data_IF_021995907298
#
_entry.id   IF_021995907298
#
_cell.length_a   1.000
_cell.length_b   1.000
_cell.length_c   1.000
_cell.angle_alpha   90.00
_cell.angle_beta   90.00
_cell.angle_gamma   90.00
#
_symmetry.space_group_name_H-M   'P 1'
#
loop_
_entity.id
_entity.type
_entity.pdbx_description
1 polymer ?
#
# COMPACT_ATOMS: atom_id res chain seq x y z
N UNK A 1 -11.15 -33.36 12.01
CA UNK A 1 -10.32 -33.07 10.63
C UNK A 1 -9.32 -34.27 10.98
N UNK A 2 -9.42 -34.83 9.34
CA UNK A 2 -8.60 -35.82 8.89
C UNK A 2 -6.58 -35.47 9.28
N UNK A 3 -5.99 -36.27 8.87
CA UNK A 3 -4.46 -35.95 8.90
C UNK A 3 -3.85 -35.34 7.80
N UNK A 4 -4.84 -34.93 6.61
CA UNK A 4 -4.20 -34.14 5.59
C UNK A 4 -5.76 -33.91 4.82
N UNK A 5 -5.29 -32.68 4.04
CA UNK A 5 -6.82 -31.69 2.90
C UNK A 5 -6.12 -30.83 2.47
N UNK A 6 -6.89 -30.68 1.40
CA UNK A 6 -6.25 -29.62 0.22
C UNK A 6 -5.84 -28.35 0.84
N UNK A 7 -6.41 -27.95 2.34
CA UNK A 7 -5.83 -26.22 2.93
C UNK A 7 -4.41 -26.88 3.41
N UNK A 8 -4.41 -28.29 4.06
CA UNK A 8 -3.13 -28.23 4.60
C UNK A 8 -2.28 -28.70 3.62
N UNK A 9 -2.52 -29.22 2.86
CA UNK A 9 -1.40 -29.27 1.68
C UNK A 9 -1.05 -27.92 0.84
N UNK A 10 -1.79 -26.93 0.96
CA UNK A 10 -1.52 -25.93 0.07
C UNK A 10 -0.72 -24.31 0.89
N UNK A 11 -1.31 -24.84 2.17
CA UNK A 11 -0.46 -23.60 3.21
C UNK A 11 -0.42 -23.86 5.06
N UNK A 12 -1.33 -24.95 5.08
CA UNK A 12 -1.53 -25.38 6.58
C UNK A 12 -1.60 -23.57 7.77
N UNK A 13 -0.90 -23.17 8.39
CA UNK A 13 -1.00 -22.45 9.37
C UNK A 13 -0.49 -21.18 8.76
N UNK A 14 0.02 -20.84 7.48
CA UNK A 14 0.69 -20.15 6.86
C UNK A 14 -0.71 -19.04 5.84
N UNK A 15 -2.15 -19.57 5.85
CA UNK A 15 -2.80 -19.00 5.17
C UNK A 15 -3.85 -18.81 6.02
N UNK A 16 -4.72 -17.91 5.98
CA UNK A 16 -5.52 -16.93 6.18
C UNK A 16 -7.24 -17.88 6.50
N UNK A 17 -7.49 -17.81 7.62
CA UNK A 17 -8.62 -18.50 7.47
C UNK A 17 -9.75 -18.66 6.19
N UNK A 18 -10.06 -17.72 5.14
CA UNK A 18 -10.78 -17.40 4.08
C UNK A 18 -10.36 -18.64 2.87
N UNK A 19 -9.07 -18.09 2.95
CA UNK A 19 -8.22 -19.49 1.92
C UNK A 19 -8.28 -20.76 2.54
N UNK A 20 -8.60 -21.26 3.40
CA UNK A 20 -8.83 -22.15 4.17
C UNK A 20 -10.47 -22.73 3.48
N UNK A 21 -11.44 -21.70 4.11
CA UNK A 21 -12.27 -22.32 3.49
C UNK A 21 -12.74 -22.67 1.71
N UNK A 22 -11.61 -21.15 1.37
CA UNK A 22 -11.91 -21.50 -0.23
C UNK A 22 -11.30 -22.77 -0.96
N UNK A 23 -10.24 -23.37 -0.16
CA UNK A 23 -9.58 -24.68 -0.50
C UNK A 23 -10.90 -25.67 0.05
N UNK A 24 -11.68 -25.63 0.93
CA UNK A 24 -12.17 -26.40 1.63
C UNK A 24 -13.72 -26.65 0.41
N UNK A 25 -14.15 -25.78 -0.60
CA UNK A 25 -14.96 -25.79 -0.96
C UNK A 25 -14.89 -26.01 -2.53
N UNK A 26 -13.36 -25.76 -2.46
CA UNK A 26 -12.65 -26.35 -3.89
C UNK A 26 -12.86 -28.11 -3.81
N UNK A 27 -12.09 -28.40 -2.94
CA UNK A 27 -12.44 -30.13 -2.34
C UNK A 27 -13.83 -30.50 -2.44
N UNK A 28 -14.92 -29.56 -1.93
CA UNK A 28 -16.20 -29.88 -1.72
C UNK A 28 -16.62 -30.48 -3.03
N UNK A 29 -16.78 -29.33 -3.99
CA UNK A 29 -17.41 -28.48 -5.37
C UNK A 29 -16.36 -30.09 -6.56
N UNK A 30 -15.37 -30.68 -6.30
CA UNK A 30 -14.58 -31.45 -6.82
C UNK A 30 -14.19 -32.78 -6.50
N UNK A 31 -14.99 -33.58 -5.11
CA UNK A 31 -14.83 -34.28 -4.73
C UNK A 31 -14.75 -35.44 -6.08
N UNK A 32 -13.60 -36.33 -5.74
CA UNK A 32 -13.24 -37.60 -6.68
C UNK A 32 -12.03 -38.06 -6.04
N UNK A 33 -11.96 -39.49 -6.24
CA UNK A 33 -10.66 -40.42 -5.82
C UNK A 33 -9.15 -39.72 -6.53
N UNK A 34 -9.52 -39.26 -7.69
CA UNK A 34 -8.08 -38.28 -8.00
C UNK A 34 -7.61 -37.48 -7.31
N UNK A 35 -8.43 -36.99 -6.57
CA UNK A 35 -8.11 -35.54 -6.17
C UNK A 35 -7.69 -36.05 -4.37
N UNK A 36 -8.38 -37.09 -4.02
CA UNK A 36 -7.39 -37.70 -2.89
C UNK A 36 -6.15 -38.08 -3.14
N UNK A 37 -6.23 -38.71 -4.11
CA UNK A 37 -4.49 -39.34 -4.24
C UNK A 37 -3.67 -38.23 -4.51
N UNK A 38 -4.09 -37.06 -5.27
CA UNK A 38 -3.26 -35.68 -5.64
C UNK A 38 -3.15 -35.32 -3.99
N UNK A 39 -3.79 -35.03 -2.92
CA UNK A 39 -3.41 -34.54 -1.76
C UNK A 39 -2.70 -35.59 -1.04
N UNK A 40 -2.67 -36.72 -0.95
CA UNK A 40 -2.11 -37.58 -0.42
C UNK A 40 -0.15 -37.77 -0.93
N UNK A 41 -0.47 -37.50 -2.56
CA UNK A 41 0.74 -37.17 -2.71
C UNK A 41 1.40 -35.77 -2.52
N UNK A 42 0.83 -35.06 -2.31
CA UNK A 42 1.24 -33.71 -1.59
C UNK A 42 1.68 -33.52 -0.58
N UNK A 43 1.23 -34.61 0.34
CA UNK A 43 1.40 -34.24 1.45
C UNK A 43 2.49 -35.23 1.87
N UNK A 44 2.70 -36.46 1.16
CA UNK A 44 4.55 -37.20 1.39
C UNK A 44 5.32 -36.08 0.99
N UNK A 45 5.09 -35.61 -0.42
CA UNK A 45 6.36 -34.61 -0.24
C UNK A 45 6.48 -33.68 0.18
N UNK A 46 4.96 -32.84 1.03
CA UNK A 46 5.68 -32.19 1.85
C UNK A 46 6.36 -32.57 3.40
N UNK A 47 5.94 -33.52 3.72
CA UNK A 47 6.45 -34.57 4.64
C UNK A 47 8.10 -34.56 4.53
N UNK A 48 9.03 -35.30 3.34
CA UNK A 48 9.38 -35.58 2.90
C UNK A 48 10.48 -34.06 2.71
N UNK A 49 9.77 -32.96 2.29
CA UNK A 49 10.83 -32.00 2.02
C UNK A 49 11.04 -31.16 3.43
N UNK A 50 10.45 -31.44 4.68
CA UNK A 50 10.67 -30.38 5.88
C UNK A 50 9.63 -29.36 5.93
N UNK A 51 8.85 -28.78 4.61
CA UNK A 51 8.84 -27.75 4.10
C UNK A 51 7.48 -27.55 4.69
N UNK A 52 6.62 -26.34 5.28
CA UNK A 52 5.91 -25.57 6.07
C UNK A 52 5.73 -25.71 7.99
N UNK A 53 7.32 -26.43 8.57
CA UNK A 53 6.98 -26.69 9.62
C UNK A 53 7.15 -25.55 10.80
N UNK A 54 7.55 -24.36 10.16
CA UNK A 54 8.22 -23.35 10.71
C UNK A 54 7.48 -21.98 10.07
N UNK A 55 6.35 -21.48 10.56
CA UNK A 55 5.95 -20.07 10.73
C UNK A 55 6.71 -19.26 11.70
N UNK A 56 8.08 -18.24 11.21
CA UNK A 56 9.05 -17.96 12.51
C UNK A 56 7.53 -17.36 13.69
N UNK A 57 7.58 -17.58 14.74
CA UNK A 57 6.79 -17.31 16.01
C UNK A 57 5.82 -17.29 16.31
N UNK A 58 4.97 -18.30 15.63
CA UNK A 58 3.45 -18.82 16.15
C UNK A 58 3.23 -20.17 16.11
N UNK A 59 3.03 -21.02 17.00
CA UNK A 59 2.84 -22.61 16.46
C UNK A 59 1.47 -22.84 16.67
N UNK A 60 0.60 -21.71 16.63
CA UNK A 60 -0.74 -22.23 16.92
C UNK A 60 -1.83 -20.82 15.96
N UNK A 61 -2.26 -21.15 15.01
CA UNK A 61 -3.15 -20.17 14.41
C UNK A 61 -4.01 -19.75 15.40
N UNK A 62 -4.89 -18.22 15.10
CA UNK A 62 -5.20 -17.27 16.25
C UNK A 62 -7.05 -18.29 15.65
N UNK A 63 -7.95 -18.37 16.55
CA UNK A 63 -9.26 -18.48 16.07
C UNK A 63 -10.05 -17.78 15.67
N UNK A 64 -10.76 -18.58 14.24
CA UNK A 64 -11.35 -17.97 13.34
C UNK A 64 -12.34 -16.94 14.15
N UNK A 65 -12.75 -15.52 13.94
CA UNK A 65 -13.69 -14.52 14.60
C UNK A 65 -14.42 -14.25 13.78
N UNK A 66 -14.77 -15.12 12.67
CA UNK A 66 -15.83 -14.26 11.78
C UNK A 66 -15.05 -13.78 10.36
N UNK A 67 -16.13 -13.68 9.15
CA UNK A 67 -14.83 -12.77 8.06
C UNK A 67 -14.96 -11.66 8.61
N UNK A 68 -14.13 -10.78 7.91
CA UNK A 68 -14.22 -9.13 8.15
C UNK A 68 -15.38 -9.10 7.69
N UNK A 69 -16.26 -8.81 6.53
CA UNK A 69 -17.48 -8.66 6.54
C UNK A 69 -18.64 -8.45 7.65
N UNK A 70 -18.38 -9.75 7.75
CA UNK A 70 -19.31 -9.93 9.59
C UNK A 70 -18.79 -9.19 10.16
N UNK A 71 -17.89 -9.02 10.65
CA UNK A 71 -17.28 -7.97 11.84
C UNK A 71 -17.81 -6.53 11.72
N UNK A 72 -17.29 -5.99 10.33
CA UNK A 72 -17.49 -5.05 10.00
C UNK A 72 -19.60 -4.61 10.11
N UNK A 73 -20.21 -5.42 9.36
CA UNK A 73 -21.43 -5.31 9.45
C UNK A 73 -22.24 -4.58 11.24
N UNK A 74 -21.25 -5.12 12.09
CA UNK A 74 -21.58 -4.43 13.72
C UNK A 74 -21.88 -3.11 13.61
N UNK A 75 -20.85 -2.70 12.81
CA UNK A 75 -20.83 -0.94 12.82
C UNK A 75 -22.13 -0.13 11.45
N UNK A 76 -22.51 -0.83 10.78
CA UNK A 76 -23.96 -0.24 10.03
C UNK A 76 -24.73 -0.69 11.26
N UNK A 77 -25.14 -1.09 11.92
CA UNK A 77 -26.32 -1.61 12.92
C UNK A 77 -26.14 -0.52 14.00
N UNK A 78 -24.68 -0.08 14.45
CA UNK A 78 -24.50 0.83 15.05
C UNK A 78 -24.98 2.16 14.79
N UNK A 79 -24.67 2.18 13.61
CA UNK A 79 -24.48 3.54 12.36
C UNK A 79 -23.58 4.88 13.21
N UNK A 80 -22.51 4.59 13.69
CA UNK A 80 -21.63 4.96 14.45
C UNK A 80 -19.90 4.36 14.06
N UNK A 81 -19.66 5.13 13.32
CA UNK A 81 -17.75 4.88 13.42
C UNK A 81 -16.85 5.30 14.40
N UNK A 82 -15.86 5.05 14.99
CA UNK A 82 -14.66 5.93 15.61
C UNK A 82 -13.39 5.31 14.19
N UNK A 83 -12.45 6.52 13.86
CA UNK A 83 -11.14 6.47 12.68
C UNK A 83 -10.28 7.39 13.89
N UNK A 84 -9.08 6.47 14.09
CA UNK A 84 -7.97 7.22 14.07
C UNK A 84 -6.82 7.64 12.70
N UNK A 85 -6.75 8.24 12.86
CA UNK A 85 -5.89 9.26 12.17
C UNK A 85 -4.41 9.42 12.55
N UNK A 86 -3.11 8.80 12.66
CA UNK A 86 -1.60 9.27 13.09
C UNK A 86 -1.14 9.78 12.24
N UNK A 87 -0.01 10.45 12.87
CA UNK A 87 0.73 11.48 12.28
C UNK A 87 -0.11 12.42 11.13
N UNK A 88 -0.88 12.97 11.65
CA UNK A 88 -1.61 13.85 11.27
C UNK A 88 -1.16 14.99 10.51
N UNK A 89 -0.21 15.72 10.85
CA UNK A 89 0.66 16.89 10.69
C UNK A 89 -0.29 17.99 10.34
N UNK A 90 -0.28 18.59 8.95
CA UNK A 90 -0.87 19.67 8.08
C UNK A 90 -2.24 18.89 6.96
N UNK A 91 -2.84 17.70 7.58
CA UNK A 91 -3.51 17.14 6.50
C UNK A 91 -4.84 17.37 6.60
N UNK A 92 -5.44 18.35 6.76
CA UNK A 92 -6.60 18.79 6.86
C UNK A 92 -7.04 18.71 6.13
N UNK A 93 -7.22 18.61 5.48
CA UNK A 93 -8.15 18.40 3.55
C UNK A 93 -8.21 16.96 3.70
N UNK A 94 -7.37 16.03 3.82
CA UNK A 94 -7.61 15.01 3.79
C UNK A 94 -9.17 14.49 5.01
N UNK A 95 -8.37 14.87 5.89
CA UNK A 95 -9.85 14.61 6.99
C UNK A 95 -11.41 15.63 6.99
N UNK A 96 -10.99 16.44 5.67
CA UNK A 96 -12.54 16.57 5.46
C UNK A 96 -12.93 15.89 3.99
N UNK A 97 -12.44 15.70 3.03
CA UNK A 97 -12.93 14.22 2.50
C UNK A 97 -13.91 13.43 3.62
N UNK A 98 -13.02 12.84 4.14
CA UNK A 98 -14.11 11.55 5.38
C UNK A 98 -15.14 12.18 5.60
N UNK A 99 -15.14 13.33 6.32
CA UNK A 99 -16.23 13.69 6.78
C UNK A 99 -17.39 14.28 5.77
N UNK A 100 -16.88 14.61 4.76
CA UNK A 100 -17.64 14.96 3.59
C UNK A 100 -18.17 13.32 3.16
N UNK A 101 -17.52 12.24 3.09
CA UNK A 101 -17.61 11.18 3.14
C UNK A 101 -19.21 10.59 3.79
N UNK A 102 -18.98 10.58 4.63
CA UNK A 102 -19.44 10.04 6.17
C UNK A 102 -21.04 11.06 6.04
N UNK A 103 -21.03 12.42 5.77
CA UNK A 103 -21.74 12.89 5.41
C UNK A 103 -22.82 12.68 3.80
N UNK A 104 -22.55 11.81 3.09
CA UNK A 104 -22.80 11.63 1.96
C UNK A 104 -23.11 9.99 2.40
N UNK A 105 -22.75 8.88 2.76
CA UNK A 105 -23.24 8.04 3.50
C UNK A 105 -24.13 7.65 5.06
N UNK A 106 -24.33 8.79 5.08
CA UNK A 106 -25.43 9.27 6.38
C UNK A 106 -25.04 8.67 7.63
N UNK A 107 -23.69 8.06 8.25
CA UNK A 107 -23.53 7.39 8.83
C UNK A 107 -22.50 8.65 10.29
N UNK A 108 -23.02 8.14 10.96
CA UNK A 108 -21.60 9.33 12.30
C UNK A 108 -21.02 8.82 12.36
N UNK A 109 -19.68 9.61 11.64
CA UNK A 109 -17.96 9.24 12.25
C UNK A 109 -17.55 10.12 13.38
N UNK A 110 -16.67 10.19 14.29
CA UNK A 110 -16.44 10.30 15.23
C UNK A 110 -14.42 10.37 14.97
N UNK A 111 -14.13 11.24 14.19
CA UNK A 111 -12.52 11.55 14.05
C UNK A 111 -11.93 11.91 15.19
N UNK A 112 -10.71 10.92 15.64
CA UNK A 112 -9.62 11.04 16.62
C UNK A 112 -8.54 11.26 16.03
N UNK A 113 -7.60 12.17 16.14
CA UNK A 113 -6.31 12.39 15.39
C UNK A 113 -5.31 12.33 16.60
N UNK A 114 -3.84 12.17 16.08
CA UNK A 114 -2.77 11.90 17.06
C UNK A 114 -1.38 12.49 16.16
N UNK A 115 -0.97 13.32 16.92
CA UNK A 115 0.63 13.50 16.47
C UNK A 115 1.85 13.71 17.38
N UNK A 116 2.81 13.93 16.95
CA UNK A 116 3.85 14.50 18.01
C UNK A 116 4.06 15.71 18.31
N UNK A 117 3.35 16.52 17.91
CA UNK A 117 3.24 17.93 17.76
C UNK A 117 1.46 18.15 17.99
N UNK A 118 1.57 19.01 19.07
CA UNK A 118 -0.11 19.50 19.57
C UNK A 118 -0.65 20.97 18.55
N UNK A 119 0.73 21.07 18.00
CA UNK A 119 0.69 22.23 16.71
C UNK A 119 0.24 22.00 15.50
N UNK A 120 0.48 20.40 15.01
CA UNK A 120 -0.46 20.00 14.22
C UNK A 120 -1.89 20.48 13.79
N UNK A 121 -1.95 21.02 12.69
CA UNK A 121 -3.07 21.84 12.18
C UNK A 121 -4.42 20.77 12.03
N UNK A 122 -4.19 19.55 11.42
CA UNK A 122 -5.04 18.69 10.99
C UNK A 122 -5.47 17.87 12.83
N UNK A 123 -4.83 18.08 13.88
CA UNK A 123 -5.21 17.48 15.21
C UNK A 123 -6.78 18.35 15.28
N UNK A 124 -6.97 19.80 15.12
CA UNK A 124 -8.16 20.45 15.27
C UNK A 124 -9.46 20.43 14.12
N UNK A 125 -9.20 19.41 13.22
CA UNK A 125 -10.48 19.08 12.56
C UNK A 125 -10.77 17.59 13.03
N UNK A 126 -10.17 17.02 14.34
CA UNK A 126 -10.46 16.15 14.48
C UNK A 126 -11.86 16.72 15.88
N UNK A 127 -12.67 15.18 16.63
CA UNK A 127 -13.53 15.64 17.25
C UNK A 127 -12.86 15.31 18.32
N UNK A 128 -11.77 14.73 18.81
CA UNK A 128 -10.50 14.34 19.77
C UNK A 128 -9.33 14.26 19.14
N UNK A 129 -8.23 14.80 20.00
CA UNK A 129 -6.44 14.19 19.58
C UNK A 129 -5.74 14.12 21.01
N UNK A 130 -4.55 13.51 20.34
CA UNK A 130 -3.74 13.21 21.52
C UNK A 130 -2.35 13.20 20.74
N UNK A 131 -1.55 13.61 21.94
CA UNK A 131 0.31 13.69 21.68
C UNK A 131 0.37 12.06 22.07
N UNK A 132 1.63 11.83 20.70
CA UNK A 132 1.58 10.47 20.91
C UNK A 132 3.51 10.50 20.64
N UNK A 133 4.27 9.71 20.98
CA UNK A 133 5.60 9.70 20.29
C UNK A 133 5.79 9.98 18.80
N UNK A 134 7.16 10.08 18.42
CA UNK A 134 7.19 10.06 17.22
C UNK A 134 7.08 8.58 16.85
N UNK A 135 6.77 8.55 15.60
CA UNK A 135 7.51 6.79 14.69
C UNK A 135 8.43 6.66 14.58
N UNK A 136 8.85 5.39 15.73
CA UNK A 136 10.17 4.50 15.48
C UNK A 136 10.56 5.19 17.11
N UNK A 137 9.54 6.04 18.20
CA UNK A 137 10.09 6.24 19.27
C UNK A 137 10.04 5.12 20.15
N UNK A 138 10.44 4.88 21.24
CA UNK A 138 9.87 4.13 22.30
C UNK A 138 8.62 4.50 23.00
N UNK A 139 7.78 3.86 22.94
CA UNK A 139 6.09 3.60 23.34
C UNK A 139 4.97 4.28 22.11
N UNK A 140 5.77 4.35 21.27
CA UNK A 140 4.44 4.43 19.98
C UNK A 140 3.81 3.76 19.38
N UNK A 141 3.69 2.67 19.49
CA UNK A 141 2.93 1.82 19.28
C UNK A 141 1.93 1.18 20.29
N UNK A 142 2.34 1.61 21.58
CA UNK A 142 1.91 1.32 22.61
C UNK A 142 1.20 2.47 23.39
N UNK A 143 1.26 3.67 23.09
CA UNK A 143 0.23 4.55 23.23
C UNK A 143 -1.21 4.64 22.10
N UNK A 144 -0.89 4.18 21.03
CA UNK A 144 -1.58 4.00 20.14
C UNK A 144 -2.29 3.03 20.52
N UNK A 145 -2.34 1.91 20.83
CA UNK A 145 -3.05 0.77 21.07
C UNK A 145 -3.88 1.05 22.17
N UNK A 146 -3.42 1.85 23.07
CA UNK A 146 -4.08 2.00 24.56
C UNK A 146 -4.88 3.34 24.00
N UNK A 147 -4.69 4.42 22.93
CA UNK A 147 -6.06 5.06 22.45
C UNK A 147 -7.32 4.58 21.61
N UNK A 148 -6.77 2.95 20.94
CA UNK A 148 -7.35 2.44 20.30
C UNK A 148 -8.54 1.99 21.03
N UNK A 149 -8.05 1.32 22.02
CA UNK A 149 -8.57 0.74 23.34
C UNK A 149 -9.55 1.27 23.76
N UNK A 150 -9.47 1.70 24.81
CA UNK A 150 -9.75 3.18 25.51
C UNK A 150 -11.08 4.14 24.24
N UNK A 151 -10.99 4.20 23.46
CA UNK A 151 -11.63 5.10 22.43
C UNK A 151 -12.10 4.13 21.24
N UNK A 152 -12.28 3.06 21.57
CA UNK A 152 -12.57 1.75 20.93
C UNK A 152 -12.89 2.00 19.42
N UNK A 153 -11.56 2.69 18.73
CA UNK A 153 -11.26 3.08 17.29
C UNK A 153 -11.79 1.74 16.67
N UNK A 154 -12.25 1.97 15.57
CA UNK A 154 -12.74 0.70 14.05
C UNK A 154 -11.76 0.41 13.06
N UNK A 155 -11.14 1.60 12.50
CA UNK A 155 -10.41 2.17 11.77
C UNK A 155 -9.13 2.68 12.37
N UNK A 156 -7.78 2.17 12.05
CA UNK A 156 -6.61 3.11 12.19
C UNK A 156 -6.36 3.40 10.45
N UNK A 157 -5.96 4.57 10.55
CA UNK A 157 -4.96 4.91 9.38
C UNK A 157 -4.01 5.90 9.42
N UNK A 158 -2.82 5.19 8.79
CA UNK A 158 -1.08 6.10 8.65
C UNK A 158 -1.58 6.83 7.58
N UNK A 159 -0.41 7.82 7.91
CA UNK A 159 -0.19 8.80 7.29
C UNK A 159 0.95 9.36 6.48
N UNK A 160 2.31 8.38 7.22
CA UNK A 160 3.41 8.42 7.09
C UNK A 160 3.75 7.13 6.80
N UNK A 161 5.29 7.00 5.30
CA UNK A 161 5.83 6.27 5.11
C UNK A 161 6.43 4.93 6.60
N UNK A 162 6.38 6.00 7.68
CA UNK A 162 7.42 5.41 8.82
C UNK A 162 6.00 4.66 9.60
N UNK A 163 5.49 5.57 9.76
CA UNK A 163 4.21 4.86 10.27
C UNK A 163 3.25 3.32 9.66
N UNK A 164 2.80 2.95 8.46
CA UNK A 164 2.65 2.30 7.50
C UNK A 164 4.08 1.25 7.68
N UNK A 165 5.31 1.20 7.58
CA UNK A 165 6.49 0.27 7.84
C UNK A 165 6.06 -0.43 9.50
N UNK A 166 5.76 0.70 10.56
CA UNK A 166 6.13 0.21 11.83
C UNK A 166 4.55 -0.79 11.82
N UNK A 167 3.48 -0.18 11.74
CA UNK A 167 2.49 -0.68 11.95
C UNK A 167 1.87 -1.67 10.93
N UNK A 168 2.41 -2.31 9.80
CA UNK A 168 2.34 -3.22 9.43
C UNK A 168 2.95 -4.42 10.20
N UNK A 169 3.83 -4.26 10.41
CA UNK A 169 4.70 -5.27 11.07
C UNK A 169 3.60 -5.87 12.62
N UNK A 170 2.91 -4.56 13.31
CA UNK A 170 2.29 -5.27 14.46
C UNK A 170 0.62 -4.76 14.12
N UNK A 171 0.35 -4.98 13.33
CA UNK A 171 -1.03 -5.04 12.81
C UNK A 171 -1.88 -5.66 13.71
N UNK A 172 -1.54 -6.71 13.71
CA UNK A 172 -2.07 -8.31 14.75
C UNK A 172 -2.73 -7.78 16.27
N UNK A 173 -2.05 -6.93 16.51
CA UNK A 173 -2.09 -6.21 17.85
C UNK A 173 -3.45 -5.37 18.15
N UNK A 174 -3.35 -4.34 17.11
CA UNK A 174 -4.61 -3.65 16.75
C UNK A 174 -5.69 -4.58 16.49
N UNK A 175 -5.80 -5.48 15.62
CA UNK A 175 -7.17 -6.37 15.61
C UNK A 175 -7.54 -6.87 16.79
N UNK A 176 -6.37 -7.61 17.31
CA UNK A 176 -6.63 -8.15 18.97
C UNK A 176 -7.19 -6.76 19.63
N UNK A 177 -7.05 -5.75 19.90
CA UNK A 177 -7.90 -4.94 20.75
C UNK A 177 -9.58 -4.25 19.76
N UNK A 178 -9.37 -5.06 18.67
CA UNK A 178 -11.22 -4.49 17.54
C UNK A 178 -10.85 -3.40 16.82
N UNK A 179 -9.45 -2.89 15.88
CA UNK A 179 -9.19 -2.02 15.46
C UNK A 179 -8.50 -2.43 13.92
N UNK A 180 -9.30 -2.43 12.69
CA UNK A 180 -8.35 -2.62 11.97
C UNK A 180 -7.78 -1.60 11.29
N UNK A 181 -6.08 -1.77 10.64
CA UNK A 181 -5.48 -1.29 10.35
C UNK A 181 -5.26 -0.96 8.84
N UNK A 182 -5.81 0.19 8.15
CA UNK A 182 -5.88 0.16 6.75
C UNK A 182 -4.24 0.96 6.41
N UNK A 183 -3.80 -0.56 6.07
CA UNK A 183 -2.36 -0.72 5.28
C UNK A 183 -2.04 -1.77 4.85
N UNK A 184 -0.95 -1.92 3.90
CA UNK A 184 -0.84 -2.99 3.08
C UNK A 184 0.12 -3.92 4.72
N UNK A 185 -0.27 -4.70 3.55
CA UNK A 185 0.72 -5.78 4.31
C UNK A 185 1.92 -5.86 4.83
N UNK A 186 2.94 -6.05 5.58
CA UNK A 186 4.86 -6.62 5.71
C UNK A 186 5.05 -6.33 4.55
N UNK A 187 4.83 -7.50 4.07
CA UNK A 187 5.92 -7.57 2.56
C UNK A 187 5.72 -6.56 1.47
N UNK A 188 4.38 -6.21 1.17
CA UNK A 188 4.25 -5.15 0.52
C UNK A 188 5.10 -3.61 1.16
N UNK A 189 4.64 -3.54 2.62
CA UNK A 189 5.74 -2.41 2.50
C UNK A 189 6.77 -2.33 2.75
N UNK A 190 7.86 -3.77 3.05
CA UNK A 190 8.93 -3.80 2.87
C UNK A 190 9.77 -3.86 1.18
N UNK A 191 8.69 -4.42 0.17
CA UNK A 191 8.70 -4.74 -1.16
C UNK A 191 9.00 -2.96 -1.63
N UNK A 192 7.94 -2.16 -1.18
CA UNK A 192 8.28 -0.61 -1.56
C UNK A 192 9.19 0.19 -0.95
N UNK A 193 9.42 -0.45 -0.02
CA UNK A 193 11.16 0.40 0.89
C UNK A 193 11.93 -0.04 -0.16
N UNK A 194 12.80 -1.26 -0.70
CA UNK A 194 13.22 -1.12 -1.63
C UNK A 194 13.78 -0.88 -2.95
N UNK A 195 14.04 0.05 -3.73
CA UNK A 195 13.84 0.51 -5.21
C UNK A 195 14.16 -1.00 -5.90
N UNK A 196 15.47 -1.88 -5.52
CA UNK A 196 15.55 -2.71 -6.76
C UNK A 196 14.79 -3.80 -6.57
N UNK A 197 14.15 -4.34 -5.43
CA UNK A 197 12.80 -4.95 -5.28
C UNK A 197 11.84 -4.61 -6.20
N UNK A 198 11.45 -3.42 -6.02
CA UNK A 198 10.22 -2.06 -6.24
C UNK A 198 10.72 -2.72 -8.19
N UNK A 199 11.82 -2.75 -8.50
CA UNK A 199 12.17 -2.53 -9.90
C UNK A 199 12.31 -3.70 -11.08
N UNK A 200 12.79 -4.56 -10.34
CA UNK A 200 12.51 -6.58 -10.47
C UNK A 200 11.33 -6.51 -10.79
N UNK A 201 10.20 -6.27 -9.08
CA UNK A 201 8.61 -6.95 -9.21
C UNK A 201 7.81 -6.16 -10.26
N UNK A 202 8.08 -4.75 -10.77
CA UNK A 202 7.85 -4.31 -11.98
C UNK A 202 7.94 -5.27 -13.28
N UNK A 203 8.99 -5.79 -13.54
CA UNK A 203 9.90 -6.42 -14.07
C UNK A 203 9.21 -7.97 -14.35
N UNK A 204 8.73 -8.69 -13.12
CA UNK A 204 7.99 -9.83 -13.02
C UNK A 204 6.37 -9.93 -13.09
N UNK A 205 5.78 -8.55 -13.36
CA UNK A 205 4.79 -8.06 -13.60
C UNK A 205 4.49 -8.16 -15.59
N UNK A 206 5.93 -7.88 -16.42
CA UNK A 206 6.22 -7.50 -17.69
C UNK A 206 5.48 -5.94 -18.00
N UNK A 207 6.44 -5.49 -16.83
CA UNK A 207 6.26 -3.95 -16.95
C UNK A 207 7.45 -3.52 -17.11
N UNK A 208 7.65 -2.44 -17.73
CA UNK A 208 9.52 -1.65 -17.75
C UNK A 208 9.56 -1.04 -16.25
N UNK A 209 11.11 -1.30 -15.96
CA UNK A 209 11.28 -0.42 -14.82
C UNK A 209 12.67 0.00 -15.89
N UNK A 210 13.39 1.37 -15.23
CA UNK A 210 14.52 1.82 -15.34
C UNK A 210 15.24 1.01 -15.09
N UNK A 211 16.53 0.05 -15.84
CA UNK A 211 17.34 -0.07 -15.05
C UNK A 211 18.58 0.47 -14.39
N UNK A 212 18.94 -0.33 -12.88
CA UNK A 212 19.35 0.51 -11.94
C UNK A 212 20.99 -0.43 -11.83
N UNK A 213 22.02 0.55 -11.54
CA UNK A 213 23.14 -0.53 -11.49
C UNK A 213 23.85 0.26 -10.09
N UNK A 214 24.56 -0.54 -9.58
CA UNK A 214 25.23 0.17 -8.21
C UNK A 214 26.54 0.13 -8.19
N UNK A 215 26.92 -0.06 -9.07
CA UNK A 215 28.61 0.37 -9.18
C UNK A 215 28.60 1.13 -10.62
N UNK A 216 29.30 2.00 -10.73
CA UNK A 216 29.78 2.78 -12.05
C UNK A 216 30.16 2.36 -13.07
N UNK A 217 31.26 0.90 -12.87
CA UNK A 217 31.89 0.18 -13.52
C UNK A 217 30.55 -0.51 -14.64
N UNK A 218 29.53 -0.82 -13.98
CA UNK A 218 28.51 -1.78 -14.39
C UNK A 218 27.57 -0.74 -15.39
N UNK A 219 27.73 0.07 -15.55
CA UNK A 219 26.64 1.37 -15.80
C UNK A 219 27.45 1.62 -17.67
N UNK A 220 26.68 1.30 -18.33
CA UNK A 220 27.28 1.05 -20.02
C UNK A 220 25.63 1.77 -20.61
N UNK A 221 24.83 2.53 -20.22
CA UNK A 221 23.28 2.86 -20.91
C UNK A 221 23.58 4.64 -21.10
N UNK A 222 25.01 5.45 -21.16
CA UNK A 222 25.20 6.70 -21.68
C UNK A 222 24.50 7.81 -20.92
N UNK A 223 24.85 8.77 -21.70
CA UNK A 223 24.61 10.06 -20.44
C UNK A 223 23.21 10.87 -21.66
N UNK A 224 22.75 11.65 -20.24
CA UNK A 224 22.91 11.97 -19.52
C UNK A 224 22.44 10.79 -18.32
N UNK A 225 23.02 10.57 -17.08
CA UNK A 225 22.54 9.54 -16.06
C UNK A 225 22.38 10.13 -14.62
N UNK A 226 21.24 9.61 -13.93
CA UNK A 226 20.87 9.91 -12.56
C UNK A 226 21.45 8.72 -11.85
N UNK A 227 22.39 9.84 -11.12
CA UNK A 227 23.14 9.43 -9.59
C UNK A 227 22.09 9.19 -8.77
N UNK A 228 21.84 8.54 -8.09
CA UNK A 228 21.19 8.52 -6.45
C UNK A 228 21.74 8.37 -5.47
N UNK A 229 22.33 9.14 -4.13
CA UNK A 229 23.02 8.66 -3.09
C UNK A 229 22.13 8.75 -2.13
N UNK A 230 22.73 7.32 -1.77
CA UNK A 230 21.63 6.25 -0.76
C UNK A 230 22.17 6.32 0.84
N UNK A 231 21.15 6.69 2.15
CA UNK A 231 21.81 6.27 3.24
C UNK A 231 21.80 4.85 3.44
N UNK A 232 22.22 4.15 4.62
CA UNK A 232 22.73 3.36 5.39
C UNK A 232 21.56 2.26 5.07
N UNK A 233 20.33 2.88 4.82
CA UNK A 233 19.00 2.16 4.74
C UNK A 233 17.91 1.92 3.25
N UNK A 234 19.06 2.62 1.83
CA UNK A 234 18.80 2.41 0.95
C UNK A 234 18.16 3.59 0.74
N UNK A 235 17.69 4.48 1.55
CA UNK A 235 16.72 5.62 1.60
C UNK A 235 17.60 6.74 0.32
N UNK A 236 16.90 7.28 -0.27
CA UNK A 236 17.32 8.47 -1.48
C UNK A 236 17.55 10.08 -0.39
N UNK A 237 18.76 10.27 0.18
CA UNK A 237 19.53 11.49 0.30
C UNK A 237 19.48 12.51 -0.85
N UNK A 238 19.91 12.00 -2.02
CA UNK A 238 20.46 13.11 -2.71
C UNK A 238 20.21 12.37 -4.49
N UNK A 239 19.77 13.18 -5.66
CA UNK A 239 19.78 13.25 -6.97
C UNK A 239 20.43 13.97 -7.60
N UNK A 240 21.84 13.12 -8.47
CA UNK A 240 22.51 13.57 -9.31
C UNK A 240 22.64 13.68 -10.77
N UNK A 241 22.33 14.82 -11.59
CA UNK A 241 22.76 14.67 -12.99
C UNK A 241 23.69 14.63 -13.28
N UNK A 242 24.17 13.79 -13.85
CA UNK A 242 25.26 13.26 -14.80
C UNK A 242 25.77 13.09 -16.30
N UNK A 243 26.85 13.78 -16.39
CA UNK A 243 26.76 14.48 -18.14
C UNK A 243 27.98 13.41 -18.89
N UNK A 244 28.89 13.06 -17.83
CA UNK A 244 29.79 11.97 -18.43
C UNK A 244 30.53 11.25 -17.77
N UNK A 245 31.20 10.06 -18.11
CA UNK A 245 32.35 9.52 -17.21
C UNK A 245 33.01 10.11 -16.44
N UNK A 246 33.64 11.26 -16.30
CA UNK A 246 34.59 11.77 -15.21
C UNK A 246 33.81 12.01 -14.28
N UNK A 247 32.61 12.85 -14.81
CA UNK A 247 31.51 13.60 -13.81
C UNK A 247 31.02 12.00 -12.90
N UNK A 248 30.90 11.05 -13.32
CA UNK A 248 30.27 9.62 -13.27
C UNK A 248 31.86 8.96 -12.39
N UNK A 249 32.88 8.71 -12.22
CA UNK A 249 33.61 8.51 -11.45
C UNK A 249 34.02 9.13 -10.73
N UNK A 250 33.76 10.52 -10.62
CA UNK A 250 34.09 11.11 -9.47
C UNK A 250 32.98 11.26 -8.05
N UNK A 251 32.00 11.05 -8.17
CA UNK A 251 30.78 10.57 -7.62
C UNK A 251 31.00 9.58 -7.01
N UNK A 252 31.23 8.24 -7.74
CA UNK A 252 31.53 7.28 -7.14
C UNK A 252 32.08 6.39 -6.42
N UNK A 253 33.71 7.94 -6.56
CA UNK A 253 34.32 7.88 -5.71
C UNK A 253 33.81 8.24 -4.38
N UNK A 254 32.87 9.67 -4.33
CA UNK A 254 32.76 10.10 -2.78
C UNK A 254 31.26 9.61 -2.02
N UNK A 255 30.75 8.98 -2.59
CA UNK A 255 29.71 7.97 -1.73
C UNK A 255 29.84 6.52 -2.04
N UNK A 256 29.73 5.95 -0.62
CA UNK A 256 29.18 4.19 -0.70
C UNK A 256 28.37 3.97 -0.92
N UNK A 257 27.44 4.45 -1.21
CA UNK A 257 26.18 3.54 -1.19
C UNK A 257 25.50 4.16 -2.21
N UNK A 258 25.51 4.09 -3.59
CA UNK A 258 24.57 4.77 -4.26
C UNK A 258 23.82 3.54 -5.68
N UNK A 259 23.20 4.61 -6.39
CA UNK A 259 22.09 4.14 -7.64
C UNK A 259 22.34 4.71 -8.76
N UNK A 260 22.26 4.45 -9.83
CA UNK A 260 23.09 4.88 -11.26
C UNK A 260 22.08 4.03 -12.16
N UNK A 261 21.30 5.19 -13.06
CA UNK A 261 19.52 4.97 -14.48
C UNK A 261 20.08 5.72 -15.00
N UNK A 262 19.84 5.52 -16.10
CA UNK A 262 19.81 6.14 -17.80
C UNK A 262 18.55 7.70 -16.89
N UNK A 263 19.13 8.94 -17.66
CA UNK A 263 18.15 9.96 -17.38
C UNK A 263 17.56 9.72 -18.48
N UNK A 264 15.62 10.18 -18.45
CA UNK A 264 14.86 9.62 -19.11
C UNK A 264 14.04 11.03 -19.37
N UNK A 265 13.83 11.74 -20.26
CA UNK A 265 13.19 12.65 -20.85
C UNK A 265 11.84 12.45 -20.93
N UNK A 266 11.09 12.98 -19.57
CA UNK A 266 10.01 12.01 -19.49
C UNK A 266 9.08 12.61 -18.85
N UNK A 267 7.47 12.54 -19.10
CA UNK A 267 6.52 13.13 -17.88
C UNK A 267 6.07 11.97 -17.47
N UNK A 268 5.69 12.54 -16.32
CA UNK A 268 5.48 11.85 -14.63
C UNK A 268 4.32 11.60 -14.60
N UNK A 269 3.62 10.42 -14.01
CA UNK A 269 2.54 10.26 -13.89
C UNK A 269 2.67 9.39 -12.46
N UNK A 270 1.30 9.78 -11.75
CA UNK A 270 1.14 9.12 -10.33
C UNK A 270 -0.08 8.89 -10.58
N UNK A 271 -0.33 7.56 -9.84
CA UNK A 271 -1.52 6.44 -10.24
C UNK A 271 -1.99 6.60 -9.05
N UNK A 272 -3.06 7.07 -8.47
CA UNK A 272 -3.52 6.36 -7.15
C UNK A 272 -4.75 5.57 -7.16
N UNK A 273 -4.18 4.13 -6.11
CA UNK A 273 -5.05 3.20 -6.04
C UNK A 273 -5.79 3.26 -5.07
N UNK A 274 -7.06 2.68 -4.89
CA UNK A 274 -7.64 1.98 -3.60
C UNK A 274 -8.22 1.03 -3.68
N UNK A 275 -8.07 -0.01 -2.47
CA UNK A 275 -8.41 -1.37 -3.04
C UNK A 275 -8.70 -1.58 -1.65
N UNK A 276 -10.36 -2.84 -1.54
CA UNK A 276 -10.94 -3.26 -0.55
C UNK A 276 -10.00 -4.21 0.33
N UNK A 277 -10.02 -4.40 1.31
CA UNK A 277 -9.45 -5.32 2.72
C UNK A 277 -8.86 -6.62 1.75
N UNK A 278 -9.44 -7.15 0.88
CA UNK A 278 -9.01 -8.26 0.06
C UNK A 278 -8.38 -8.18 -0.95
N UNK A 279 -8.03 -6.88 -1.32
CA UNK A 279 -6.95 -6.92 -2.27
C UNK A 279 -7.80 -6.26 -3.72
N UNK A 280 -8.79 -6.18 -4.07
CA UNK A 280 -9.57 -6.22 -4.77
C UNK A 280 -9.80 -4.23 -5.34
N UNK A 281 -9.59 -4.00 -6.37
CA UNK A 281 -9.47 -2.48 -6.53
C UNK A 281 -10.61 -1.57 -6.45
N UNK A 282 -10.81 -0.94 -6.17
CA UNK A 282 -12.04 0.29 -6.27
C UNK A 282 -11.81 1.26 -7.11
N UNK A 283 -10.74 2.06 -7.32
CA UNK A 283 -10.06 2.81 -7.92
C UNK A 283 -8.89 3.20 -8.27
N UNK A 284 -8.84 3.58 -10.05
CA UNK A 284 -6.99 3.16 -10.24
C UNK A 284 -7.64 4.61 -10.97
N UNK A 285 -6.48 5.86 -10.49
CA UNK A 285 -6.54 6.90 -11.20
C UNK A 285 -5.07 7.48 -11.92
N UNK A 286 -5.28 7.88 -13.00
CA UNK A 286 -3.67 7.72 -13.28
C UNK A 286 -4.07 9.37 -13.38
N UNK A 287 -2.47 10.30 -12.57
CA UNK A 287 -2.27 11.42 -12.89
C UNK A 287 -1.21 12.32 -13.39
N UNK A 288 -1.19 12.79 -14.00
CA UNK A 288 0.10 13.63 -14.93
C UNK A 288 0.43 15.03 -13.97
N UNK A 289 1.70 14.82 -13.74
CA UNK A 289 2.78 15.82 -13.05
C UNK A 289 2.50 16.66 -13.71
N UNK A 290 2.30 18.28 -13.91
CA UNK A 290 2.59 19.23 -14.49
C UNK A 290 3.61 20.48 -13.80
N UNK A 291 4.84 20.74 -14.11
CA UNK A 291 5.70 21.59 -13.69
C UNK A 291 4.93 22.93 -13.69
N UNK A 292 4.69 23.42 -12.73
CA UNK A 292 4.42 25.02 -12.51
C UNK A 292 6.18 26.12 -12.80
N UNK A 293 6.11 27.07 -13.93
CA UNK A 293 7.45 27.44 -14.26
C UNK A 293 7.59 28.58 -13.33
N UNK A 294 8.45 28.51 -12.51
CA UNK A 294 8.77 29.72 -10.87
C UNK A 294 8.23 29.24 -10.25
N UNK A 295 7.61 28.37 -9.45
CA UNK A 295 7.11 27.76 -8.08
C UNK A 295 7.42 26.10 -8.20
N UNK A 296 8.15 25.81 -6.80
CA UNK A 296 8.34 24.68 -6.28
C UNK A 296 7.18 23.66 -6.36
N UNK A 297 6.00 24.66 -6.61
CA UNK A 297 4.63 23.44 -6.30
C UNK A 297 4.35 22.95 -7.76
N UNK A 298 4.20 21.63 -7.69
CA UNK A 298 3.57 20.85 -9.18
C UNK A 298 2.08 21.30 -9.42
N UNK A 299 1.62 21.25 -10.25
CA UNK A 299 -0.03 21.00 -10.59
C UNK A 299 -0.18 19.43 -10.88
N UNK A 300 -1.38 19.04 -11.17
CA UNK A 300 -1.79 17.63 -11.02
C UNK A 300 -2.98 17.58 -11.84
N UNK A 301 -2.91 16.86 -12.98
CA UNK A 301 -4.07 16.35 -13.68
C UNK A 301 -4.52 15.14 -13.76
N UNK A 302 -6.04 14.95 -12.80
CA UNK A 302 -6.03 13.58 -13.82
C UNK A 302 -6.45 13.47 -15.21
N UNK A 303 -6.01 12.29 -15.81
CA UNK A 303 -5.95 11.77 -17.24
C UNK A 303 -6.87 10.53 -17.28
N UNK A 304 -7.72 10.29 -18.04
CA UNK A 304 -8.31 8.64 -18.40
C UNK A 304 -6.91 8.19 -19.35
N UNK A 305 -6.25 7.37 -19.40
CA UNK A 305 -5.37 6.75 -19.91
C UNK A 305 -5.27 5.23 -19.49
N UNK A 306 -6.27 4.60 -20.37
CA UNK A 306 -6.83 3.53 -20.14
C UNK A 306 -5.20 2.16 -19.92
N UNK A 307 -3.83 2.29 -21.29
CA UNK A 307 -2.91 1.51 -21.01
C UNK A 307 -2.48 1.69 -19.57
N UNK A 308 -2.37 2.77 -18.86
CA UNK A 308 -1.62 3.00 -17.58
C UNK A 308 -2.78 2.12 -16.67
N UNK A 309 -3.77 2.22 -16.87
CA UNK A 309 -4.97 1.81 -15.89
C UNK A 309 -4.92 -0.41 -16.06
N UNK A 310 -4.72 -0.71 -16.96
CA UNK A 310 -4.05 -1.69 -17.49
C UNK A 310 -2.71 -2.53 -17.05
N UNK A 311 -1.65 -1.49 -17.06
CA UNK A 311 -0.73 -1.99 -16.33
C UNK A 311 -0.60 -2.14 -14.87
N UNK A 312 -1.49 -0.98 -14.07
CA UNK A 312 -1.69 -0.85 -13.04
C UNK A 312 -2.57 -2.03 -12.18
N UNK A 313 -3.58 -2.66 -13.16
CA UNK A 313 -4.30 -3.80 -12.77
C UNK A 313 -3.47 -4.98 -13.07
N UNK A 314 -1.65 -5.04 -13.37
CA UNK A 314 -0.80 -6.09 -13.44
C UNK A 314 -0.40 -5.88 -12.26
N UNK A 315 -0.10 -4.66 -11.81
CA UNK A 315 0.15 -4.61 -10.08
C UNK A 315 -0.22 -5.10 -8.84
N UNK A 316 -1.42 -4.83 -9.25
CA UNK A 316 -2.69 -4.80 -8.22
C UNK A 316 -2.70 -6.19 -7.97
N UNK A 317 -3.07 -7.15 -8.74
CA UNK A 317 -3.34 -8.37 -9.49
C UNK A 317 -2.30 -9.38 -8.57
N UNK A 318 -1.05 -8.75 -8.81
CA UNK A 318 -0.44 -9.57 -7.94
C UNK A 318 0.15 -9.13 -6.55
N UNK A 319 0.18 -8.15 -6.27
CA UNK A 319 0.16 -7.88 -4.69
C UNK A 319 -0.87 -7.56 -3.83
N UNK A 320 -2.29 -7.44 -4.48
CA UNK A 320 -3.32 -7.36 -3.26
C UNK A 320 -3.02 -6.80 -2.42
N UNK A 321 -2.99 -5.33 -2.56
CA UNK A 321 -2.86 -4.03 -1.52
C UNK A 321 -4.65 -4.19 -1.13
N UNK A 322 -4.58 -3.83 0.19
CA UNK A 322 -5.11 -2.92 1.02
C UNK A 322 -5.37 -1.53 1.54
N UNK A 323 -6.51 -1.18 0.99
CA UNK A 323 -6.59 0.58 1.39
C UNK A 323 -5.84 1.21 -0.11
N UNK A 324 -4.88 2.53 0.51
CA UNK A 324 -4.17 3.30 -0.44
C UNK A 324 -3.05 2.45 -0.72
N UNK A 325 -2.46 3.31 -2.44
CA UNK A 325 -1.53 3.10 -3.07
C UNK A 325 -1.31 3.49 -3.84
N UNK A 326 0.19 4.39 -4.23
CA UNK A 326 0.28 5.57 -4.96
C UNK A 326 1.80 4.62 -6.28
N UNK A 327 1.24 4.37 -7.24
CA UNK A 327 2.49 4.16 -8.25
C UNK A 327 2.69 5.37 -9.02
N UNK A 328 4.24 4.85 -8.94
CA UNK A 328 5.07 6.29 -9.91
C UNK A 328 5.21 5.95 -11.35
N UNK A 329 5.09 6.47 -12.04
CA UNK A 329 5.70 5.81 -13.68
C UNK A 329 6.20 7.21 -14.09
N UNK A 330 7.24 6.99 -15.50
CA UNK A 330 7.54 8.20 -16.37
C UNK A 330 7.68 7.42 -17.82
N UNK A 331 6.75 8.38 -18.80
CA UNK A 331 6.25 8.31 -20.14
C UNK A 331 7.55 8.97 -20.79
N UNK A 332 8.27 8.12 -21.54
CA UNK A 332 9.20 8.72 -22.03
C UNK A 332 8.88 9.63 -23.29
N UNK A 333 8.85 10.77 -23.79
CA UNK A 333 8.58 11.80 -24.68
C UNK A 333 8.60 11.33 -26.41
N UNK A 334 9.44 10.77 -26.47
CA UNK A 334 9.74 10.51 -27.70
C UNK A 334 9.23 8.67 -28.25
N UNK A 335 9.28 7.98 -27.64
CA UNK A 335 9.13 6.43 -27.47
C UNK A 335 7.84 6.22 -27.18
N UNK A 336 7.01 7.19 -26.07
CA UNK A 336 5.74 6.92 -25.72
C UNK A 336 6.20 5.56 -24.72
N UNK A 337 6.87 5.07 -24.36
CA UNK A 337 7.15 3.74 -23.18
C UNK A 337 7.46 4.42 -21.85
N UNK A 338 6.71 3.29 -21.33
CA UNK A 338 6.19 3.83 -19.64
C UNK A 338 7.08 2.95 -18.99
N UNK A 339 7.62 3.60 -18.14
CA UNK A 339 9.18 3.03 -16.98
C UNK A 339 8.00 3.32 -15.43
N UNK A 340 8.07 2.16 -15.01
CA UNK A 340 7.41 2.19 -13.24
C UNK A 340 8.86 1.80 -12.58
N UNK A 341 8.57 3.66 -11.55
CA UNK A 341 9.90 3.41 -10.89
C UNK A 341 9.75 3.05 -9.25
N UNK A 342 8.56 3.47 -8.72
CA UNK A 342 8.01 3.13 -7.48
C UNK A 342 6.55 2.68 -7.29
N UNK A 343 6.64 2.40 -5.71
CA UNK A 343 5.35 2.66 -5.15
C UNK A 343 5.52 2.75 -3.57
N UNK A 344 4.84 3.62 -3.63
CA UNK A 344 3.97 4.26 -2.28
C UNK A 344 2.70 3.55 -1.27
N UNK A 345 2.98 2.56 -0.47
CA UNK A 345 1.49 1.96 -0.08
C UNK A 345 0.66 2.49 1.36
N UNK A 346 0.53 4.10 0.77
CA UNK A 346 -0.16 4.69 1.47
C UNK A 346 -0.70 5.93 0.96
N UNK A 347 -1.24 6.99 1.66
CA UNK A 347 -2.25 7.64 1.04
C UNK A 347 -1.11 9.24 0.33
N UNK A 348 -0.74 9.27 -0.41
CA UNK A 348 -0.05 10.72 -0.55
C UNK A 348 -0.73 11.69 -1.11
N UNK A 349 -0.23 12.71 -0.49
CA UNK A 349 -1.00 14.24 -0.03
C UNK A 349 -1.54 14.57 -1.79
N UNK A 350 -1.15 14.28 -2.83
CA UNK A 350 -1.43 14.64 -3.83
C UNK A 350 -2.76 14.01 -4.45
N UNK A 351 -3.07 12.95 -4.08
CA UNK A 351 -4.23 12.09 -4.27
C UNK A 351 -5.49 12.74 -3.74
N UNK A 352 -5.74 13.60 -3.06
CA UNK A 352 -6.65 14.60 -2.70
C UNK A 352 -7.53 15.19 -4.10
N UNK A 353 -6.05 15.02 -5.32
CA UNK A 353 -6.97 15.36 -6.42
C UNK A 353 -8.10 14.65 -7.23
N UNK A 354 -7.90 13.27 -7.06
CA UNK A 354 -8.20 11.94 -7.71
C UNK A 354 -9.42 11.70 -6.57
N UNK A 355 -9.57 12.40 -5.81
CA UNK A 355 -11.00 12.17 -4.58
C UNK A 355 -11.53 13.09 -4.90
N UNK A 356 -11.04 14.33 -5.28
CA UNK A 356 -12.29 15.40 -5.73
C UNK A 356 -12.83 15.71 -7.30
N UNK A 357 -11.46 14.56 -8.10
CA UNK A 357 -12.21 14.52 -9.10
C UNK A 357 -13.52 13.44 -9.44
N UNK A 358 -13.76 12.50 -8.31
CA UNK A 358 -14.75 11.54 -8.34
C UNK A 358 -14.51 10.38 -7.66
N UNK A 359 -12.98 10.02 -7.57
CA UNK A 359 -12.24 8.70 -7.87
C UNK A 359 -12.37 8.90 -5.52
N UNK A 360 -13.41 8.74 -5.06
CA UNK A 360 -13.69 9.21 -4.14
C UNK A 360 -13.90 7.86 -2.61
N UNK A 361 -12.16 7.78 -2.27
CA UNK A 361 -11.53 6.60 -1.75
C UNK A 361 -12.18 6.72 -0.19
N UNK A 362 -12.11 7.87 0.40
CA UNK A 362 -12.60 7.64 1.54
C UNK A 362 -13.72 7.57 1.80
N UNK A 363 -15.03 7.34 0.64
CA UNK A 363 -16.27 7.41 0.48
C UNK A 363 -16.03 5.40 0.56
N UNK A 364 -15.19 5.00 -0.02
CA UNK A 364 -15.28 3.47 -0.52
C UNK A 364 -14.71 2.93 1.13
N UNK A 365 -13.58 3.34 1.53
CA UNK A 365 -13.26 3.02 2.97
C UNK A 365 -14.23 3.39 3.94
N UNK A 366 -14.93 4.29 4.03
CA UNK A 366 -16.22 4.24 5.08
C UNK A 366 -17.21 3.09 4.75
N UNK A 367 -17.89 2.90 3.18
CA UNK A 367 -18.64 1.92 2.93
C UNK A 367 -18.17 0.31 3.17
N UNK A 368 -16.75 0.14 3.14
CA UNK A 368 -15.77 -0.84 3.31
C UNK A 368 -16.18 -1.57 4.80
N UNK A 369 -15.93 -0.14 5.90
CA UNK A 369 -16.31 -0.25 7.04
C UNK A 369 -17.47 -0.49 8.12
N UNK A 370 -18.75 -0.81 7.26
CA UNK A 370 -20.14 -0.75 7.19
C UNK A 370 -20.10 -1.84 6.83
N UNK A 371 -19.48 -2.59 6.12
CA UNK A 371 -19.58 -4.14 5.57
C UNK A 371 -19.83 -3.85 3.85
N UNK A 372 -20.03 -3.12 3.77
CA UNK A 372 -20.31 -2.56 1.97
C UNK A 372 -19.52 -2.54 1.31
N UNK A 373 -18.46 -3.56 0.88
CA UNK A 373 -17.13 -3.18 0.21
C UNK A 373 -16.95 -2.70 -1.47
N UNK A 374 -17.10 -1.83 -2.33
CA UNK A 374 -17.27 -1.31 -3.38
C UNK A 374 -16.37 -2.06 -4.32
N UNK A 375 -17.70 -2.22 -5.43
CA UNK A 375 -16.62 -3.02 -6.62
C UNK A 375 -16.03 -2.14 -7.94
N UNK A 376 -14.84 -2.45 -8.62
CA UNK A 376 -14.32 -1.38 -9.69
C UNK A 376 -15.26 -0.60 -10.23
N UNK A 377 -15.15 0.58 -9.72
CA UNK A 377 -15.14 1.63 -10.95
C UNK A 377 -14.33 2.06 -11.80
N UNK A 378 -14.61 1.82 -13.17
CA UNK A 378 -13.79 2.10 -14.28
C UNK A 378 -14.23 3.96 -14.32
N UNK A 379 -13.32 4.58 -15.13
CA UNK A 379 -13.31 6.20 -14.69
C UNK A 379 -13.89 6.60 -14.08
N UNK A 380 -13.82 6.38 -12.91
CA UNK A 380 -14.48 7.21 -11.83
C UNK A 380 -14.54 8.86 -11.47
N UNK A 381 -12.96 8.86 -11.93
CA UNK A 381 -12.32 10.45 -11.64
C UNK A 381 -13.32 11.10 -13.37
N UNK A 382 -13.32 12.45 -13.13
CA UNK A 382 -13.48 13.31 -14.07
C UNK A 382 -12.22 13.63 -14.83
N UNK A 383 -12.05 13.24 -16.08
CA UNK A 383 -10.68 13.72 -16.46
C UNK A 383 -10.73 15.26 -16.79
N UNK A 384 -9.28 15.81 -17.09
CA UNK A 384 -9.31 17.10 -16.94
C UNK A 384 -9.13 17.63 -15.63
N UNK A 385 -9.42 17.21 -14.71
CA UNK A 385 -9.63 18.14 -13.14
C UNK A 385 -7.76 18.36 -13.01
N UNK A 386 -7.75 19.52 -12.84
CA UNK A 386 -6.51 20.26 -12.20
C UNK A 386 -6.73 20.93 -11.16
N UNK A 387 -5.61 20.35 -10.11
CA UNK A 387 -5.36 21.20 -8.75
C UNK A 387 -4.02 21.64 -8.84
#
# INVERSE_FOLDING_TARGET
PGLTGLAQVNGRNAISWEEKFEFDLEYVDNISFLIDIKIILKTVTKVLKRAGISAQESVTMYAFQGTKKDQFSKYKKAGHLKILFSSVADQVEFIDTFRYAAGRLGVKVTFVGCDHSLEAPALYRCHKHYQVPQPGEEGYVTELLHICKQEKIALLIPRTEEDVFILSQRASEFEAVGTEVLIANEELALLCSNKRWTARFFEECGLNAPQVVSSANDYTQGFPAMFAVLDEMDNLEKSIMIHDEQELSFHASKYETYMIRPFLNAKMYEIDVFCNLDGSPVYITPRAKEEVEGKESARYRVVRDHKIVEEAKKVIKKLRPSGWMTIFMLREEHTDKDYFIRMEPWYHQASTVSIKAGADAPYAALSMMLGEPMEYKEDAADDNVIF
#
